data_IF_863469882554
#
_entry.id   IF_863469882554
#
_cell.length_a   1.000
_cell.length_b   1.000
_cell.length_c   1.000
_cell.angle_alpha   90.00
_cell.angle_beta   90.00
_cell.angle_gamma   90.00
#
_symmetry.space_group_name_H-M   'P 1'
#
loop_
_entity.id
_entity.type
_entity.pdbx_description
1 polymer ?
#
# COMPACT_ATOMS: atom_id res chain seq x y z
N UNK A 1 -5.86 20.71 -9.30
CA UNK A 1 -7.27 20.19 -9.51
C UNK A 1 -8.15 20.38 -8.16
N UNK A 2 -9.23 19.98 -8.19
CA UNK A 2 -10.52 20.43 -7.12
C UNK A 2 -10.61 19.15 -6.59
N UNK A 3 -10.50 19.82 -4.50
CA UNK A 3 -10.90 18.38 -3.65
C UNK A 3 -12.07 17.23 -4.08
N UNK A 4 -11.36 16.19 -4.25
CA UNK A 4 -12.83 14.92 -4.85
C UNK A 4 -14.48 15.22 -3.62
N UNK A 5 -15.24 14.92 -4.55
CA UNK A 5 -16.73 14.78 -3.66
C UNK A 5 -16.87 13.31 -3.62
N UNK A 6 -15.94 12.39 -4.01
CA UNK A 6 -15.97 11.12 -3.55
C UNK A 6 -16.38 10.71 -2.22
N UNK A 7 -17.89 10.29 -1.59
CA UNK A 7 -17.66 10.14 -0.19
C UNK A 7 -16.61 9.02 0.35
N UNK A 8 -17.04 7.83 -0.56
CA UNK A 8 -16.06 6.51 -0.19
C UNK A 8 -14.43 7.12 0.35
N UNK A 9 -13.86 8.05 -0.65
CA UNK A 9 -12.43 8.30 -0.51
C UNK A 9 -12.57 9.29 0.52
N UNK A 10 -13.32 10.19 0.99
CA UNK A 10 -12.82 11.17 1.87
C UNK A 10 -13.50 10.98 3.19
N UNK A 11 -13.97 9.92 3.40
CA UNK A 11 -14.30 9.36 4.76
C UNK A 11 -13.03 7.69 5.37
N UNK A 12 -12.19 8.00 4.53
CA UNK A 12 -11.33 6.70 4.91
C UNK A 12 -10.23 7.33 4.95
N UNK A 13 -9.68 6.76 6.26
CA UNK A 13 -8.38 7.04 6.52
C UNK A 13 -7.38 6.55 5.87
N UNK A 14 -6.33 7.70 5.39
CA UNK A 14 -5.23 7.75 4.54
C UNK A 14 -4.46 8.49 5.22
N UNK A 15 -3.37 7.65 5.26
CA UNK A 15 -1.88 8.04 5.09
C UNK A 15 -1.62 9.03 4.55
N UNK A 16 -0.48 10.44 4.83
CA UNK A 16 -0.29 12.11 4.74
C UNK A 16 1.28 11.92 4.53
N UNK A 17 1.94 11.09 5.56
CA UNK A 17 3.52 11.21 5.94
C UNK A 17 3.97 9.87 7.33
N UNK A 18 5.39 9.76 6.95
CA UNK A 18 5.47 9.31 8.26
C UNK A 18 6.21 10.59 9.44
N UNK A 19 5.56 9.65 10.82
CA UNK A 19 6.03 10.68 12.14
C UNK A 19 7.31 11.21 12.08
N UNK A 20 7.86 10.47 11.43
CA UNK A 20 9.65 11.10 11.99
C UNK A 20 9.93 12.36 10.93
N UNK A 21 9.21 12.12 9.92
CA UNK A 21 9.26 13.59 8.81
C UNK A 21 8.38 14.58 9.22
N UNK A 22 7.68 14.30 10.25
CA UNK A 22 7.11 15.86 10.92
C UNK A 22 7.43 16.45 12.10
N UNK A 23 8.54 17.66 11.73
CA UNK A 23 8.96 18.05 13.35
C UNK A 23 8.47 19.21 13.63
N UNK A 24 8.88 19.54 15.03
CA UNK A 24 8.49 21.31 15.15
C UNK A 24 9.76 21.49 13.95
N UNK A 25 8.61 22.86 13.14
CA UNK A 25 9.24 24.37 12.46
C UNK A 25 9.54 23.87 11.17
N UNK A 26 8.92 22.73 10.76
CA UNK A 26 9.34 22.01 9.77
C UNK A 26 7.80 20.96 9.47
N UNK A 27 6.65 22.05 8.60
CA UNK A 27 5.49 21.58 8.61
C UNK A 27 6.03 20.92 7.11
N UNK A 28 4.98 19.84 7.24
CA UNK A 28 4.61 18.67 5.97
C UNK A 28 3.73 19.35 5.39
N UNK A 29 3.64 19.51 4.01
CA UNK A 29 2.77 20.58 3.38
C UNK A 29 2.70 19.34 2.03
N UNK A 30 1.27 18.56 1.93
CA UNK A 30 1.31 17.58 0.68
C UNK A 30 -0.11 18.27 0.53
N UNK A 31 -0.47 17.22 -0.36
CA UNK A 31 -1.96 17.31 -0.82
C UNK A 31 -2.67 15.77 -0.84
N UNK A 32 -4.06 15.70 -0.29
CA UNK A 32 -5.18 14.50 -0.03
C UNK A 32 -6.19 14.47 -0.92
N UNK A 33 -6.84 13.65 -2.30
CA UNK A 33 -7.72 13.71 -3.00
C UNK A 33 -7.62 14.98 -3.24
N UNK A 34 -7.02 15.66 -3.84
CA UNK A 34 -7.36 17.01 -4.58
C UNK A 34 -6.77 18.14 -3.91
N UNK A 35 -7.12 18.42 -2.14
CA UNK A 35 -6.92 19.23 -1.60
C UNK A 35 -5.82 19.15 -0.80
N UNK A 36 -5.06 20.52 -0.62
CA UNK A 36 -3.64 21.16 0.08
C UNK A 36 -4.02 20.82 1.44
N UNK A 37 -3.28 19.92 2.28
CA UNK A 37 -3.27 19.71 4.11
C UNK A 37 -1.85 20.07 4.31
N UNK A 38 -1.98 20.71 5.54
CA UNK A 38 -0.39 20.95 6.48
C UNK A 38 -0.60 19.95 7.59
N UNK A 39 0.39 18.91 8.03
CA UNK A 39 0.78 18.57 9.32
C UNK A 39 1.85 19.05 9.65
N UNK A 40 1.94 19.89 10.83
CA UNK A 40 2.88 20.42 11.81
C UNK A 40 2.67 20.04 13.23
N UNK A 41 3.93 20.00 13.99
CA UNK A 41 3.65 19.91 15.06
C UNK A 41 4.39 21.12 16.09
N UNK A 42 3.83 21.58 16.91
CA UNK A 42 4.03 22.65 17.89
C UNK A 42 4.81 22.50 18.61
N UNK A 43 5.68 23.63 19.72
CA UNK A 43 6.90 23.47 20.84
C UNK A 43 6.76 22.24 21.86
N UNK A 44 5.19 22.09 22.09
CA UNK A 44 5.12 20.86 22.82
C UNK A 44 5.33 19.51 22.01
N UNK A 45 5.01 19.01 20.81
CA UNK A 45 5.19 17.94 20.25
C UNK A 45 4.37 17.54 19.49
N UNK A 46 3.04 18.12 19.92
CA UNK A 46 1.54 17.97 19.86
C UNK A 46 1.28 18.71 18.03
N UNK A 47 1.32 16.88 17.72
CA UNK A 47 0.34 17.34 15.88
C UNK A 47 -0.67 17.69 15.73
N UNK A 48 -1.24 18.73 14.55
CA UNK A 48 -2.14 19.57 14.36
C UNK A 48 -2.31 18.92 12.58
N UNK A 49 -2.96 18.75 11.93
CA UNK A 49 -3.21 18.56 10.72
C UNK A 49 -4.33 19.27 9.80
N UNK A 50 -4.52 20.32 9.11
CA UNK A 50 -5.65 21.21 8.70
C UNK A 50 -4.95 21.08 7.29
N UNK A 51 -6.74 21.35 6.55
CA UNK A 51 -7.02 21.56 5.00
C UNK A 51 -6.55 23.14 4.91
N UNK A 52 -5.83 23.48 3.91
CA UNK A 52 -5.58 24.97 3.57
C UNK A 52 -6.24 25.11 2.26
N UNK A 53 -5.52 26.73 1.89
CA UNK A 53 -5.79 26.70 0.82
C UNK A 53 -4.23 27.21 -0.01
N UNK A 54 -4.31 27.04 -1.34
CA UNK A 54 -3.17 27.19 -2.23
C UNK A 54 -2.14 28.54 -1.56
N UNK A 55 -2.53 29.68 -1.16
CA UNK A 55 -2.26 30.63 -0.68
C UNK A 55 -1.74 30.31 1.52
N UNK A 56 -1.82 29.17 1.41
CA UNK A 56 -1.53 28.52 3.06
C UNK A 56 -2.79 29.15 4.02
N UNK A 57 -3.71 29.64 3.49
CA UNK A 57 -5.20 30.10 4.65
C UNK A 57 -5.48 28.85 5.20
N UNK A 58 -5.75 28.15 6.43
CA UNK A 58 -6.22 27.31 7.17
C UNK A 58 -7.64 27.30 6.86
N UNK A 59 -8.17 26.27 6.52
CA UNK A 59 -9.97 26.15 6.22
C UNK A 59 -10.73 25.71 7.19
N UNK A 60 -9.98 24.31 8.06
CA UNK A 60 -10.55 23.84 9.38
C UNK A 60 -9.34 22.42 9.46
N UNK A 61 -10.17 21.70 10.92
CA UNK A 61 -8.54 21.00 11.57
C UNK A 61 -9.29 19.84 10.52
N UNK A 62 -8.54 18.56 10.92
CA UNK A 62 -8.56 17.86 10.33
C UNK A 62 -8.27 16.15 11.51
N UNK A 63 -9.46 15.31 11.59
CA UNK A 63 -9.21 14.05 12.60
C UNK A 63 -7.95 13.36 12.59
N UNK A 64 -7.04 13.46 13.08
CA UNK A 64 -5.82 12.39 12.88
C UNK A 64 -5.30 11.04 13.68
N UNK A 65 -4.82 10.40 13.38
CA UNK A 65 -3.95 9.41 14.10
C UNK A 65 -2.55 9.27 14.32
N UNK A 66 -1.61 8.70 14.74
CA UNK A 66 -0.15 8.44 14.76
C UNK A 66 0.08 6.92 15.30
N UNK A 67 -0.67 6.26 14.06
CA UNK A 67 -0.17 4.79 14.09
C UNK A 67 0.57 3.65 12.82
N UNK A 68 1.32 2.95 13.44
CA UNK A 68 2.33 2.23 11.75
C UNK A 68 3.53 2.81 11.92
N UNK A 69 3.90 3.60 12.42
CA UNK A 69 5.18 4.81 12.33
C UNK A 69 4.48 5.98 11.25
N UNK A 70 3.16 5.81 11.16
CA UNK A 70 2.80 7.13 10.13
C UNK A 70 1.77 7.93 10.86
N UNK A 71 1.60 9.23 10.38
CA UNK A 71 0.03 9.83 10.01
C UNK A 71 -0.98 9.46 9.49
N UNK A 72 -2.35 9.58 9.77
CA UNK A 72 -2.94 9.10 9.03
C UNK A 72 -4.10 10.53 9.34
N UNK A 73 -4.90 10.40 8.23
CA UNK A 73 -6.54 11.56 8.36
C UNK A 73 -7.22 11.15 7.34
N UNK A 74 -8.33 12.17 8.07
CA UNK A 74 -9.53 11.48 6.78
C UNK A 74 -10.03 13.48 6.35
N UNK A 75 -10.71 13.83 5.00
CA UNK A 75 -11.40 14.61 4.92
C UNK A 75 -12.67 15.03 4.95
N UNK A 76 -13.05 13.51 5.44
CA UNK A 76 -14.74 13.36 5.12
C UNK A 76 -14.91 12.95 7.06
N UNK A 77 -15.96 12.15 7.02
CA UNK A 77 -16.49 11.90 8.51
C UNK A 77 -15.75 9.84 8.65
N UNK A 78 -15.18 9.42 8.84
CA UNK A 78 -14.82 8.13 9.01
C UNK A 78 -15.70 7.08 9.72
N UNK A 79 -16.43 6.54 8.69
CA UNK A 79 -17.47 5.30 9.59
C UNK A 79 -16.87 4.03 10.04
N UNK A 80 -15.12 3.73 10.14
CA UNK A 80 -14.32 3.27 10.90
C UNK A 80 -13.65 3.54 11.77
N UNK A 81 -13.12 2.96 12.21
CA UNK A 81 -11.92 3.16 13.20
C UNK A 81 -10.68 2.80 12.42
N UNK A 82 -9.44 3.10 12.54
CA UNK A 82 -8.38 3.07 11.54
C UNK A 82 -7.97 1.28 11.84
N UNK A 83 -7.60 0.44 10.80
CA UNK A 83 -7.46 -0.94 11.20
C UNK A 83 -6.39 -1.37 11.89
N UNK A 84 -6.30 -2.36 12.32
CA UNK A 84 -5.51 -2.69 12.97
C UNK A 84 -4.75 -4.03 12.55
N UNK A 85 -3.02 -3.84 12.89
CA UNK A 85 -2.34 -4.45 12.38
C UNK A 85 -1.45 -5.05 13.36
N UNK A 86 -1.90 -6.08 13.95
CA UNK A 86 -1.27 -6.51 15.38
C UNK A 86 -0.15 -7.04 15.91
N UNK A 87 0.62 -7.19 14.44
CA UNK A 87 1.79 -7.31 14.50
C UNK A 87 3.34 -6.32 14.96
N UNK A 88 2.67 -5.21 14.92
CA UNK A 88 3.38 -3.81 15.65
C UNK A 88 3.27 -3.78 16.90
N UNK A 89 2.13 -5.09 17.80
CA UNK A 89 2.45 -4.80 19.33
C UNK A 89 3.61 -6.29 19.42
N UNK A 90 3.98 -6.80 18.34
CA UNK A 90 5.25 -8.08 18.68
C UNK A 90 6.85 -7.50 18.76
N UNK A 91 6.61 -8.01 19.75
CA UNK A 91 8.43 -6.65 20.32
C UNK A 91 9.66 -7.61 19.81
N UNK A 92 9.23 -8.99 18.89
CA UNK A 92 10.32 -9.72 18.57
C UNK A 92 10.60 -9.26 16.78
N UNK A 93 9.99 -8.33 16.42
CA UNK A 93 9.61 -8.21 15.10
C UNK A 93 10.37 -6.99 15.12
N UNK A 94 11.32 -6.55 13.83
CA UNK A 94 12.01 -5.32 13.82
C UNK A 94 11.36 -4.45 12.55
N UNK A 95 10.65 -2.90 12.92
CA UNK A 95 9.95 -2.36 11.91
C UNK A 95 11.27 -1.62 11.23
N UNK A 96 11.01 -1.60 10.03
CA UNK A 96 11.77 -0.83 8.62
C UNK A 96 10.65 -0.06 8.10
N UNK A 97 10.97 0.85 8.38
CA UNK A 97 10.42 1.86 7.09
C UNK A 97 10.75 2.05 5.94
N UNK A 98 10.32 2.06 4.61
CA UNK A 98 11.33 2.11 3.46
C UNK A 98 10.81 3.33 2.59
N UNK A 99 10.52 4.61 3.71
CA UNK A 99 10.35 5.83 2.93
C UNK A 99 9.33 6.01 2.12
N UNK A 100 9.44 7.19 1.52
CA UNK A 100 8.40 6.78 -0.09
C UNK A 100 8.51 7.40 -1.40
N UNK A 101 7.73 7.04 -2.54
CA UNK A 101 7.99 6.89 -3.34
C UNK A 101 6.69 8.40 -4.34
N UNK A 102 6.78 8.81 -4.77
CA UNK A 102 5.70 9.69 -5.90
C UNK A 102 5.72 8.95 -6.96
N UNK A 103 4.57 8.53 -7.47
CA UNK A 103 4.13 7.59 -8.86
C UNK A 103 3.08 7.96 -9.41
N UNK A 104 3.44 8.59 -10.72
CA UNK A 104 2.04 9.13 -12.14
C UNK A 104 1.79 7.97 -12.16
N UNK A 105 0.70 7.51 -10.83
CA UNK A 105 -0.64 6.88 -11.38
C UNK A 105 -1.80 6.72 -10.21
N UNK A 106 -2.37 5.70 -10.99
CA UNK A 106 -3.74 5.80 -9.60
C UNK A 106 -3.66 5.23 -8.64
N UNK A 107 -3.68 5.60 -6.92
CA UNK A 107 -3.21 4.96 -6.36
C UNK A 107 -3.73 3.61 -6.09
N UNK A 108 -5.01 3.48 -6.72
CA UNK A 108 -5.69 1.96 -6.71
C UNK A 108 -4.55 0.92 -7.95
N UNK A 109 -4.09 1.23 -8.57
CA UNK A 109 -3.41 0.67 -9.65
C UNK A 109 -1.93 0.41 -8.94
N UNK A 110 -1.62 0.94 -7.60
CA UNK A 110 -0.80 1.01 -7.09
C UNK A 110 -1.18 -0.58 -5.97
N UNK A 111 -2.40 -0.17 -5.83
CA UNK A 111 -2.92 -1.45 -4.86
C UNK A 111 -2.77 -2.71 -5.44
N UNK A 112 -3.67 -2.57 -6.80
CA UNK A 112 -4.23 -3.90 -7.49
C UNK A 112 -2.65 -4.41 -8.20
N UNK A 113 -1.38 -3.37 -8.22
CA UNK A 113 0.07 -4.14 -8.86
C UNK A 113 0.01 -5.13 -7.69
N UNK A 114 0.42 -4.37 -6.51
CA UNK A 114 0.99 -5.28 -5.00
C UNK A 114 0.83 -6.15 -4.88
N UNK A 115 -0.98 -6.50 -5.65
CA UNK A 115 -1.74 -7.88 -5.16
C UNK A 115 -1.70 -9.07 -6.06
N UNK A 116 -1.08 -8.20 -6.94
CA UNK A 116 -0.67 -9.32 -8.56
C UNK A 116 0.75 -10.13 -8.71
N UNK A 117 0.62 -11.51 -8.37
CA UNK A 117 1.82 -12.36 -8.32
C UNK A 117 2.19 -12.89 -10.02
N UNK A 118 1.38 -12.51 -10.37
CA UNK A 118 1.73 -12.88 -12.27
C UNK A 118 2.77 -12.29 -12.82
N UNK A 119 2.63 -10.97 -12.55
CA UNK A 119 4.26 -10.07 -12.92
C UNK A 119 5.46 -10.28 -12.39
N UNK A 120 5.73 -11.18 -11.15
CA UNK A 120 6.82 -11.50 -10.63
C UNK A 120 8.27 -12.19 -11.35
N UNK A 121 7.54 -13.13 -12.44
CA UNK A 121 9.22 -13.68 -13.13
C UNK A 121 9.40 -12.68 -14.42
N UNK A 122 8.59 -11.25 -14.48
CA UNK A 122 8.96 -11.04 -15.45
C UNK A 122 9.32 -9.29 -15.45
N UNK A 123 8.81 -8.89 -14.26
CA UNK A 123 8.97 -7.21 -13.67
C UNK A 123 9.78 -7.68 -12.83
N UNK A 124 10.58 -8.68 -11.63
CA UNK A 124 11.28 -8.94 -10.94
C UNK A 124 12.18 -9.92 -11.11
N UNK A 125 12.52 -10.27 -12.51
CA UNK A 125 13.38 -11.72 -12.46
C UNK A 125 14.76 -11.71 -11.78
N UNK A 126 15.17 -12.76 -11.42
CA UNK A 126 15.68 -13.00 -10.46
C UNK A 126 16.01 -12.72 -9.10
N UNK A 127 15.08 -12.02 -8.89
CA UNK A 127 14.37 -11.83 -7.76
C UNK A 127 13.02 -12.62 -7.09
N UNK A 128 12.04 -12.17 -7.78
CA UNK A 128 10.48 -12.37 -6.62
C UNK A 128 10.24 -13.69 -7.95
N UNK A 129 10.87 -13.96 -8.69
CA UNK A 129 10.72 -15.35 -9.78
C UNK A 129 11.75 -15.44 -10.89
N UNK A 130 11.40 -16.34 -11.71
CA UNK A 130 11.95 -16.12 -13.22
C UNK A 130 11.69 -17.35 -13.93
N UNK A 131 11.72 -17.25 -15.53
CA UNK A 131 11.64 -18.48 -16.66
C UNK A 131 12.11 -19.90 -15.90
N UNK A 132 11.57 -21.01 -16.00
CA UNK A 132 10.48 -21.42 -16.39
C UNK A 132 9.14 -21.13 -15.22
N UNK A 133 9.52 -21.04 -13.93
CA UNK A 133 8.93 -21.10 -12.91
C UNK A 133 7.64 -20.11 -12.50
N UNK A 134 6.94 -19.43 -13.82
CA UNK A 134 5.79 -18.41 -14.19
C UNK A 134 4.77 -19.25 -13.58
N UNK A 135 4.45 -20.00 -13.22
CA UNK A 135 3.21 -20.66 -13.09
C UNK A 135 2.82 -19.93 -11.72
N UNK A 136 1.04 -19.64 -11.51
CA UNK A 136 0.50 -19.28 -10.47
C UNK A 136 -0.08 -20.89 -9.80
N UNK A 137 0.07 -21.07 -8.85
CA UNK A 137 -0.94 -22.23 -7.89
C UNK A 137 -2.73 -21.86 -7.49
N UNK A 138 -3.67 -22.46 -8.15
CA UNK A 138 -4.83 -21.86 -7.63
C UNK A 138 -4.41 -21.50 -6.20
N UNK A 139 -5.32 -20.76 -6.00
CA UNK A 139 -5.52 -20.24 -4.77
C UNK A 139 -6.73 -19.59 -4.01
N UNK A 140 -6.78 -19.23 -3.21
CA UNK A 140 -8.35 -18.24 -2.83
C UNK A 140 -8.25 -16.87 -2.52
N UNK A 141 -9.29 -15.99 -3.00
CA UNK A 141 -9.53 -15.06 -2.66
C UNK A 141 -11.25 -14.73 -2.56
N UNK A 142 -10.74 -14.05 -1.39
CA UNK A 142 -12.81 -13.76 -1.20
C UNK A 142 -12.72 -12.18 0.00
N UNK A 143 -13.79 -11.55 -0.21
CA UNK A 143 -14.64 -10.61 0.37
C UNK A 143 -15.06 -10.88 1.59
N UNK A 144 -14.60 -10.68 2.72
CA UNK A 144 -14.85 -10.74 4.10
C UNK A 144 -15.64 -9.82 4.82
N UNK A 145 -16.90 -10.57 5.14
CA UNK A 145 -17.88 -9.63 4.71
C UNK A 145 -17.95 -9.04 6.48
N UNK A 146 -17.49 -9.82 7.76
CA UNK A 146 -17.26 -9.38 8.79
C UNK A 146 -16.50 -8.37 9.27
N UNK A 147 -15.53 -8.22 8.08
CA UNK A 147 -14.38 -7.09 8.41
C UNK A 147 -14.64 -6.05 7.42
N UNK A 148 -15.44 -6.63 6.79
CA UNK A 148 -15.28 -5.92 5.22
C UNK A 148 -13.78 -5.54 4.19
N UNK A 149 -12.97 -6.87 4.00
CA UNK A 149 -11.95 -6.11 3.85
C UNK A 149 -12.11 -7.60 2.49
N UNK A 150 -10.62 -7.92 1.67
CA UNK A 150 -10.52 -8.39 0.84
C UNK A 150 -8.93 -9.19 1.12
N UNK A 151 -9.48 -10.67 1.20
CA UNK A 151 -8.25 -11.68 1.78
C UNK A 151 -8.29 -12.24 0.51
N UNK A 152 -6.63 -12.60 0.34
CA UNK A 152 -6.13 -13.83 -0.33
C UNK A 152 -5.74 -14.78 0.53
N UNK A 153 -5.50 -16.41 0.63
CA UNK A 153 -4.61 -16.88 1.06
C UNK A 153 -4.82 -18.29 0.19
N UNK A 154 -3.65 -19.31 1.17
CA UNK A 154 -3.11 -20.66 0.30
C UNK A 154 -2.28 -20.00 -1.09
N UNK A 155 -1.63 -18.71 -0.88
CA UNK A 155 -0.70 -18.65 -2.62
C UNK A 155 0.80 -19.33 -1.92
N UNK A 156 1.36 -19.84 -2.88
CA UNK A 156 3.01 -20.01 -2.97
C UNK A 156 3.40 -20.08 -4.31
N UNK A 157 4.57 -19.39 -4.42
CA UNK A 157 5.16 -19.16 -5.15
C UNK A 157 6.53 -19.58 -5.23
N UNK A 158 6.97 -20.29 -6.11
CA UNK A 158 8.73 -19.60 -6.44
C UNK A 158 9.61 -18.56 -6.20
N UNK A 159 10.28 -18.13 -5.62
CA UNK A 159 11.38 -17.24 -5.60
C UNK A 159 12.68 -17.61 -5.52
N UNK A 160 13.47 -16.64 -6.53
CA UNK A 160 14.68 -16.84 -6.63
C UNK A 160 15.28 -16.17 -5.43
N UNK A 161 15.00 -15.12 -4.91
CA UNK A 161 15.80 -14.23 -3.55
C UNK A 161 14.56 -14.15 -2.75
N UNK A 162 13.71 -15.16 -1.49
CA UNK A 162 13.14 -15.08 -1.01
C UNK A 162 12.96 -13.77 0.00
N UNK A 163 14.25 -13.23 0.49
CA UNK A 163 14.91 -12.45 1.51
C UNK A 163 16.07 -12.22 0.30
N UNK A 164 17.23 -10.64 1.13
CA UNK A 164 17.57 -10.03 0.82
C UNK A 164 19.37 -11.19 0.45
N UNK A 165 19.40 -11.84 1.36
CA UNK A 165 20.48 -12.56 1.94
C UNK A 165 20.37 -14.01 1.72
N UNK A 166 19.33 -14.43 0.77
CA UNK A 166 18.93 -15.61 0.49
C UNK A 166 20.27 -16.01 -0.89
N UNK A 167 21.02 -17.02 -1.23
CA UNK A 167 21.31 -18.16 -1.85
C UNK A 167 21.06 -18.95 -2.73
N UNK A 168 19.25 -19.10 -2.87
CA UNK A 168 18.53 -20.16 -3.27
C UNK A 168 17.57 -19.61 -3.34
N UNK A 169 16.74 -20.13 -4.43
CA UNK A 169 15.29 -20.53 -4.39
C UNK A 169 14.56 -21.23 -3.68
N UNK A 170 13.48 -20.90 -3.30
CA UNK A 170 12.31 -21.49 -2.32
C UNK A 170 10.94 -20.94 -2.75
N UNK A 171 10.59 -21.90 -1.94
CA UNK A 171 8.90 -21.73 -2.32
C UNK A 171 8.62 -20.90 -1.07
N UNK A 172 8.25 -19.87 -1.11
CA UNK A 172 7.18 -18.88 -0.23
C UNK A 172 5.58 -18.62 -0.86
N UNK A 173 5.28 -19.00 0.75
CA UNK A 173 3.57 -18.96 0.86
C UNK A 173 3.48 -17.51 1.23
N UNK A 174 2.34 -16.94 0.58
CA UNK A 174 1.63 -15.43 0.86
C UNK A 174 0.58 -15.39 1.27
N UNK A 175 -0.11 -14.22 1.64
CA UNK A 175 -1.37 -14.40 1.97
C UNK A 175 -1.67 -12.69 2.21
N UNK A 176 -2.93 -11.74 1.35
CA UNK A 176 -2.75 -10.64 1.29
C UNK A 176 -4.01 -10.39 1.84
N UNK A 177 -4.21 -8.89 2.44
CA UNK A 177 -5.20 -8.48 3.38
C UNK A 177 -4.79 -6.78 2.42
N UNK A 178 -6.42 -6.44 1.81
CA UNK A 178 -6.77 -5.03 1.76
C UNK A 178 -7.51 -4.45 2.69
N UNK A 179 -7.18 -3.75 3.51
CA UNK A 179 -7.96 -3.23 4.64
C UNK A 179 -8.42 -1.92 4.36
N UNK A 180 -8.34 -1.54 3.52
CA UNK A 180 -8.39 0.12 2.88
C UNK A 180 -8.77 0.19 1.07
N UNK A 181 -9.63 0.79 0.67
CA UNK A 181 -9.28 1.25 -0.89
C UNK A 181 -7.52 1.43 -1.19
N UNK A 182 -6.99 2.08 -0.22
CA UNK A 182 -5.90 2.63 -0.59
C UNK A 182 -4.38 1.92 0.12
N UNK A 183 -4.82 1.27 1.15
CA UNK A 183 -4.41 0.05 1.98
C UNK A 183 -3.98 -1.15 1.50
N UNK A 184 -2.95 -1.81 1.67
CA UNK A 184 -2.84 -3.70 1.46
C UNK A 184 -1.73 -3.82 2.56
N UNK A 185 -1.76 -4.95 2.88
CA UNK A 185 -0.64 -5.83 3.24
C UNK A 185 -0.43 -6.94 3.01
N UNK A 186 1.00 -6.99 2.90
CA UNK A 186 0.94 -8.89 2.65
C UNK A 186 1.81 -9.32 3.80
N UNK A 187 0.97 -10.91 3.77
CA UNK A 187 2.09 -11.80 4.69
C UNK A 187 3.29 -12.65 4.05
N UNK A 188 4.31 -12.76 4.26
CA UNK A 188 5.34 -14.02 3.36
C UNK A 188 5.65 -14.63 4.43
N UNK A 189 5.68 -15.97 4.51
CA UNK A 189 6.37 -16.98 5.19
C UNK A 189 8.16 -16.50 4.93
N UNK A 190 8.89 -16.46 6.55
CA UNK A 190 10.20 -15.68 6.46
C UNK A 190 10.92 -16.75 6.42
N UNK A 191 11.54 -16.93 5.30
CA UNK A 191 12.72 -17.80 5.77
C UNK A 191 13.97 -18.46 6.57
N UNK A 192 14.22 -17.97 7.44
CA UNK A 192 14.86 -18.05 8.26
C UNK A 192 13.91 -18.73 9.72
N UNK A 193 12.41 -18.36 9.88
CA UNK A 193 11.36 -18.92 10.27
C UNK A 193 10.46 -19.69 9.69
N UNK A 194 10.44 -20.53 9.25
CA UNK A 194 9.45 -20.81 8.24
C UNK A 194 7.79 -20.93 8.87
N UNK A 195 7.43 -20.79 10.59
CA UNK A 195 6.65 -21.07 10.90
C UNK A 195 6.00 -19.94 10.92
N UNK A 196 6.66 -18.22 11.21
CA UNK A 196 6.47 -17.49 11.04
C UNK A 196 6.27 -16.65 9.88
N UNK A 197 5.33 -15.29 9.56
CA UNK A 197 5.21 -14.66 8.51
C UNK A 197 5.68 -12.95 8.97
N UNK A 198 6.80 -12.73 8.02
CA UNK A 198 7.33 -11.70 7.76
C UNK A 198 6.12 -10.45 7.31
N UNK A 199 5.70 -9.34 7.90
CA UNK A 199 5.11 -8.46 7.06
C UNK A 199 5.02 -7.47 6.37
N UNK A 200 4.67 -7.32 5.16
CA UNK A 200 4.67 -5.90 4.05
C UNK A 200 3.81 -5.27 3.97
N UNK A 201 4.00 -3.82 4.81
CA UNK A 201 2.24 -3.04 4.39
C UNK A 201 2.76 -2.19 3.34
N UNK A 202 1.82 -1.96 2.36
CA UNK A 202 1.70 -0.87 1.05
C UNK A 202 0.57 0.14 1.54
N UNK A 203 0.97 1.59 1.45
CA UNK A 203 0.05 3.06 2.24
C UNK A 203 0.48 3.53 0.74
N UNK A 204 -1.11 3.81 0.04
CA UNK A 204 -1.12 4.83 -1.25
C UNK A 204 -1.69 6.01 -0.49
N UNK A 205 -0.85 7.16 -0.62
CA UNK A 205 -1.42 8.79 -0.51
C UNK A 205 -2.28 8.64 -2.03
N UNK A 206 -3.27 8.92 -2.15
CA UNK A 206 -3.82 9.66 -3.04
C UNK A 206 -3.71 10.96 -2.88
N UNK A 207 -2.76 11.83 -4.07
CA UNK A 207 -3.04 13.09 -4.26
C UNK A 207 -3.76 13.63 -5.14
N UNK A 208 -3.38 13.09 -6.56
CA UNK A 208 -4.78 13.05 -7.32
C UNK A 208 -5.38 11.80 -7.63
N UNK A 209 -5.93 11.86 -8.76
CA UNK A 209 -6.74 10.86 -9.22
C UNK A 209 -5.91 9.97 -10.10
N UNK A 210 -4.61 10.38 -10.47
CA UNK A 210 -3.34 9.95 -11.06
C UNK A 210 -2.09 10.11 -10.87
N UNK A 211 -2.07 10.62 -9.56
CA UNK A 211 -0.84 11.04 -8.81
C UNK A 211 -1.10 10.36 -7.09
N UNK A 212 -0.08 9.49 -6.49
CA UNK A 212 -0.14 8.94 -5.67
C UNK A 212 1.30 9.18 -4.69
N UNK A 213 1.56 9.23 -3.83
CA UNK A 213 2.52 8.82 -2.98
C UNK A 213 2.52 7.22 -2.08
N UNK A 214 3.12 6.61 -2.19
CA UNK A 214 3.32 5.58 -1.90
C UNK A 214 4.29 5.29 -0.69
N UNK A 215 3.86 4.78 0.47
CA UNK A 215 4.38 4.23 1.72
C UNK A 215 4.87 2.94 1.48
N UNK A 216 6.04 2.01 2.06
CA UNK A 216 6.28 1.14 2.21
C UNK A 216 7.02 0.88 4.06
N UNK A 217 6.56 -0.49 4.37
CA UNK A 217 7.15 -0.61 5.62
C UNK A 217 7.22 -2.14 5.98
N UNK A 218 8.64 -2.75 6.07
CA UNK A 218 8.09 -4.17 6.71
C UNK A 218 8.48 -4.62 8.56
N UNK A 219 7.90 -5.49 8.78
CA UNK A 219 8.18 -6.46 9.97
C UNK A 219 8.01 -7.36 9.58
N UNK A 220 9.99 -7.67 9.75
CA UNK A 220 11.00 -8.80 9.43
C UNK A 220 11.38 -9.80 10.60
N UNK A 221 11.94 -11.09 10.79
CA UNK A 221 12.38 -11.04 12.07
C UNK A 221 14.06 -11.54 11.31
N UNK A 222 14.27 -10.75 10.28
CA UNK A 222 15.77 -10.42 9.57
C UNK A 222 16.88 -9.48 10.36
N UNK A 223 17.74 -10.64 11.06
CA UNK A 223 18.39 -10.33 11.91
C UNK A 223 20.01 -9.84 11.22
N UNK A 224 20.36 -9.98 9.90
CA UNK A 224 21.91 -10.43 9.79
C UNK A 224 21.57 -8.61 8.62
N UNK A 225 20.60 -8.66 8.17
CA UNK A 225 21.02 -7.23 6.85
C UNK A 225 20.23 -6.24 7.85
N UNK A 226 20.87 -5.00 7.43
CA UNK A 226 21.06 -3.79 7.61
C UNK A 226 19.78 -3.11 7.60
N UNK A 227 18.94 -1.95 7.88
CA UNK A 227 17.76 -1.48 7.46
C UNK A 227 18.16 -0.66 6.43
N UNK A 228 19.37 0.08 6.26
CA UNK A 228 19.56 0.19 4.76
C UNK A 228 19.45 -0.20 3.57
N UNK A 229 20.37 -1.56 3.93
CA UNK A 229 20.52 -2.87 3.03
C UNK A 229 18.57 -3.56 2.52
N UNK A 230 17.81 -3.37 3.62
CA UNK A 230 16.37 -4.05 3.70
C UNK A 230 15.62 -2.70 2.96
N UNK A 231 15.80 -1.70 3.18
CA UNK A 231 14.90 -0.50 2.43
C UNK A 231 15.71 -0.28 0.92
N UNK A 232 17.00 -0.49 0.64
CA UNK A 232 17.26 0.05 -0.55
C UNK A 232 16.50 -1.95 -1.60
N UNK A 233 16.54 -2.62 -0.98
CA UNK A 233 16.09 -3.85 -1.48
C UNK A 233 14.55 -3.77 -2.25
N UNK A 234 14.32 -3.05 -0.44
CA UNK A 234 12.30 -3.12 -1.31
C UNK A 234 12.28 -1.86 -1.88
N UNK A 235 12.89 -0.96 -1.98
CA UNK A 235 13.13 0.26 -3.08
C UNK A 235 13.51 -0.03 -4.25
N UNK A 236 14.11 -0.73 -4.29
CA UNK A 236 14.41 -1.87 -5.71
C UNK A 236 12.97 -2.46 -6.88
N UNK A 237 12.57 -3.20 -5.73
CA UNK A 237 11.18 -3.98 -6.23
C UNK A 237 10.43 -2.87 -6.51
N UNK A 238 10.21 -2.31 -5.81
CA UNK A 238 9.14 -1.21 -6.33
C UNK A 238 9.43 -0.13 -7.31
N UNK A 239 10.69 0.36 -7.47
CA UNK A 239 11.16 0.90 -8.31
C UNK A 239 10.87 0.38 -10.07
N UNK A 240 11.20 -0.84 -9.99
CA UNK A 240 10.81 -1.64 -11.47
C UNK A 240 8.98 -1.42 -11.79
N UNK A 241 8.57 -2.12 -10.33
CA UNK A 241 6.65 -1.88 -10.76
C UNK A 241 6.43 -0.06 -11.34
N UNK A 242 7.45 0.71 -10.63
CA UNK A 242 6.96 2.26 -10.95
C UNK A 242 6.77 2.23 -12.77
N UNK A 243 7.93 1.63 -13.21
CA UNK A 243 8.00 1.94 -14.61
C UNK A 243 6.75 1.25 -15.66
N UNK A 244 5.97 0.33 -14.92
CA UNK A 244 5.15 -0.54 -15.59
C UNK A 244 3.73 0.48 -14.96
N UNK A 245 3.72 0.95 -13.78
CA UNK A 245 2.38 1.50 -12.99
C UNK A 245 2.35 2.90 -13.56
N UNK A 246 3.68 3.73 -13.87
CA UNK A 246 3.39 5.06 -14.96
C UNK A 246 2.99 4.64 -16.33
N UNK A 247 3.35 3.66 -17.00
CA UNK A 247 2.66 3.54 -18.77
C UNK A 247 1.97 2.77 -18.74
N UNK A 248 0.36 1.83 -18.08
CA UNK A 248 -0.43 1.49 -17.65
C UNK A 248 -1.63 2.69 -18.51
N UNK A 249 -2.35 1.59 -19.25
CA UNK A 249 -3.89 2.05 -20.05
C UNK A 249 -4.82 1.20 -19.82
N UNK A 250 -6.21 1.74 -19.30
CA UNK A 250 -5.85 3.19 -19.12
C UNK A 250 -5.16 3.63 -17.56
N UNK A 251 -4.98 4.77 -17.32
CA UNK A 251 -4.30 4.81 -15.89
C UNK A 251 -4.88 4.87 -14.63
N UNK A 252 -6.33 4.99 -14.92
CA UNK A 252 -7.13 4.87 -13.96
C UNK A 252 -7.81 3.33 -14.12
N UNK A 253 -7.73 2.70 -12.60
CA UNK A 253 -8.39 1.23 -12.20
C UNK A 253 -10.17 1.07 -13.01
N UNK A 254 -10.08 0.25 -13.89
CA UNK A 254 -10.94 -0.57 -14.28
C UNK A 254 -11.83 -0.89 -13.27
N UNK A 255 -13.34 -0.54 -12.79
CA UNK A 255 -14.22 -1.53 -12.51
C UNK A 255 -15.21 -1.59 -13.30
N UNK A 256 -15.28 -1.90 -14.21
CA UNK A 256 -16.45 -2.41 -15.79
C UNK A 256 -15.72 -3.47 -16.37
N UNK A 257 -16.31 -4.38 -16.59
CA UNK A 257 -15.88 -5.78 -16.70
C UNK A 257 -15.41 -5.78 -18.30
N UNK A 258 -14.54 -5.82 -19.13
CA UNK A 258 -14.42 -6.13 -20.27
C UNK A 258 -13.38 -5.37 -20.94
N UNK A 259 -12.95 -3.87 -19.94
CA UNK A 259 -12.12 -2.96 -20.03
C UNK A 259 -10.49 -3.59 -20.51
N UNK A 260 -10.19 -4.83 -19.52
CA UNK A 260 -9.20 -5.58 -19.60
C UNK A 260 -9.27 -7.43 -19.33
N UNK A 261 -8.37 -7.65 -19.50
CA UNK A 261 -8.72 -9.31 -19.47
C UNK A 261 -7.85 -9.41 -18.69
N UNK A 262 -8.33 -10.24 -17.40
CA UNK A 262 -7.83 -11.30 -16.31
C UNK A 262 -7.63 -12.73 -16.59
N UNK A 263 -6.72 -13.26 -15.72
CA UNK A 263 -5.81 -14.65 -15.84
C UNK A 263 -6.87 -15.26 -14.58
N UNK A 264 -6.08 -16.39 -14.00
CA UNK A 264 -6.28 -17.22 -13.14
C UNK A 264 -5.79 -16.63 -12.24
N UNK A 265 -4.50 -16.19 -12.43
CA UNK A 265 -3.53 -15.55 -11.34
C UNK A 265 -4.20 -14.25 -10.54
N UNK A 266 -5.04 -13.64 -11.50
CA UNK A 266 -5.52 -12.10 -11.38
C UNK A 266 -6.75 -12.23 -9.80
N UNK A 267 -7.10 -13.44 -9.51
CA UNK A 267 -8.27 -13.76 -8.82
C UNK A 267 -8.34 -12.65 -7.22
N UNK A 268 -7.31 -12.11 -6.74
CA UNK A 268 -7.25 -10.93 -5.72
C UNK A 268 -7.68 -10.24 -6.30
N UNK A 269 -6.95 -9.05 -7.28
CA UNK A 269 -7.08 -8.29 -8.28
C UNK A 269 -8.70 -7.83 -8.89
N UNK A 270 -9.07 -9.13 -8.65
CA UNK A 270 -10.82 -9.42 -9.07
C UNK A 270 -11.85 -8.83 -7.89
N UNK A 271 -11.59 -9.92 -7.38
CA UNK A 271 -12.20 -9.54 -5.81
C UNK A 271 -11.76 -8.01 -5.32
N UNK A 272 -10.70 -7.74 -5.49
CA UNK A 272 -10.50 -6.34 -4.79
C UNK A 272 -11.34 -5.22 -5.91
N UNK A 273 -11.24 -5.34 -7.02
CA UNK A 273 -12.22 -4.61 -8.46
C UNK A 273 -13.61 -4.82 -8.25
N UNK A 274 -14.26 -5.80 -7.68
CA UNK A 274 -15.75 -6.30 -7.05
C UNK A 274 -15.61 -5.81 -5.54
N UNK A 275 -15.13 -5.12 -4.63
CA UNK A 275 -15.27 -4.63 -3.56
C UNK A 275 -14.99 -3.19 -3.76
N UNK A 276 -13.98 -2.40 -4.08
CA UNK A 276 -14.16 -1.30 -4.72
C UNK A 276 -15.71 -0.88 -5.31
N UNK A 277 -16.08 -1.24 -6.30
CA UNK A 277 -17.16 -1.51 -7.37
C UNK A 277 -18.54 -1.69 -6.20
N UNK A 278 -18.28 -2.17 -5.23
CA UNK A 278 -19.75 -2.65 -4.10
C UNK A 278 -19.81 -1.22 -3.04
N UNK A 279 -18.54 -1.24 -3.29
CA UNK A 279 -18.37 0.32 -2.09
C UNK A 279 -18.64 1.78 -2.51
N UNK A 280 -19.25 1.96 -4.05
CA UNK A 280 -19.58 2.76 -4.91
C UNK A 280 -18.21 4.01 -4.98
N UNK A 281 -16.42 3.72 -4.78
CA UNK A 281 -15.44 4.35 -4.96
C UNK A 281 -15.39 4.91 -6.74
N UNK A 282 -15.08 5.63 -6.84
CA UNK A 282 -14.97 6.98 -7.94
C UNK A 282 -13.51 7.53 -7.84
N UNK A 283 -13.26 8.09 -6.94
CA UNK A 283 -11.57 8.46 -7.04
C UNK A 283 -10.90 7.42 -7.68
N UNK A 284 -9.63 7.59 -8.59
CA UNK A 284 -9.04 7.28 -9.22
C UNK A 284 -9.12 5.87 -10.19
N UNK A 285 -10.92 6.01 -9.76
CA UNK A 285 -11.39 4.95 -11.56
C UNK A 285 -11.29 5.01 -12.42
N UNK A 286 -10.84 4.43 -13.34
CA UNK A 286 -11.97 4.63 -15.26
C UNK A 286 -12.87 4.21 -15.46
N UNK A 287 -13.28 5.47 -16.17
CA UNK A 287 -15.16 5.81 -15.92
C UNK A 287 -15.43 5.59 -17.88
#
# INVERSE_FOLDING_TARGET
MTKTTDPVALNDWLVIGRVDDILYGHPRRTRLLGQDIVAERNENGDLNVYETTENGKGLGTCPFQERFGHVWTTLGEPEKELFEIPEFQQLDRRYVGCGSVTVKASPLRIVENFLDIGHFPYVHTDILGSEPMTEVADYKAEIRKDVDEVWAVDISFHQDKAMMSATGGQIIKYMYRVVSPFTTILYKTCPERPDQWDVVGLFAQPLEEDLCNVYAFMLVFDSVNTDTALIQFQQMIFLQDRIILENQVPPGLPLKNGVERSIQADKTQLQYRRWLKKRGLQFGTFR
#
